data_IF_375107504510
#
_entry.id   IF_375107504510
#
_cell.length_a   1.000
_cell.length_b   1.000
_cell.length_c   1.000
_cell.angle_alpha   90.00
_cell.angle_beta   90.00
_cell.angle_gamma   90.00
#
_symmetry.space_group_name_H-M   'P 1'
#
loop_
_entity.id
_entity.type
_entity.pdbx_description
1 polymer ?
#
# COMPACT_ATOMS: atom_id res chain seq x y z
N UNK A 1 -7.23 8.45 24.00
CA UNK A 1 -8.20 7.35 24.24
C UNK A 1 -7.01 6.46 24.00
N UNK A 2 -7.58 5.15 25.24
CA UNK A 2 -6.85 3.99 25.26
C UNK A 2 -6.78 3.25 24.15
N UNK A 3 -5.78 3.04 23.24
CA UNK A 3 -5.63 2.00 22.34
C UNK A 3 -5.75 0.74 22.35
N UNK A 4 -7.51 0.48 22.58
CA UNK A 4 -7.91 -1.03 22.85
C UNK A 4 -7.68 -1.93 21.71
N UNK A 5 -7.71 -1.30 20.90
CA UNK A 5 -8.06 -2.14 19.31
C UNK A 5 -6.11 -2.89 19.19
N UNK A 6 -6.46 -4.57 18.92
CA UNK A 6 -5.09 -5.68 19.09
C UNK A 6 -5.03 -5.81 17.38
N UNK A 7 -3.64 -5.41 16.82
CA UNK A 7 -3.07 -5.75 15.52
C UNK A 7 -2.41 -6.95 15.90
N UNK A 8 -3.30 -8.12 14.91
CA UNK A 8 -2.70 -9.35 15.18
C UNK A 8 -2.27 -9.77 13.71
N UNK A 9 -0.83 -10.77 13.32
CA UNK A 9 -0.24 -11.40 12.09
C UNK A 9 0.36 -12.37 12.12
N UNK A 10 0.02 -13.64 11.39
CA UNK A 10 0.92 -14.59 11.70
C UNK A 10 2.08 -14.23 10.32
N UNK A 11 3.53 -14.55 11.10
CA UNK A 11 4.57 -14.54 10.67
C UNK A 11 5.43 -16.08 11.36
N UNK A 12 6.39 -16.47 10.62
CA UNK A 12 7.10 -17.50 10.73
C UNK A 12 8.11 -16.90 12.15
N UNK A 13 8.44 -18.06 12.68
CA UNK A 13 9.22 -18.24 14.25
C UNK A 13 10.70 -16.87 13.10
N UNK A 14 11.63 -17.64 12.50
CA UNK A 14 12.91 -16.84 12.04
C UNK A 14 12.68 -15.57 11.65
N UNK A 15 11.48 -15.44 11.28
CA UNK A 15 11.31 -13.47 10.42
C UNK A 15 11.34 -13.47 11.68
N UNK A 16 10.29 -13.62 12.59
CA UNK A 16 9.74 -12.75 13.64
C UNK A 16 11.38 -12.72 14.56
N UNK A 17 11.86 -13.78 14.77
CA UNK A 17 12.97 -13.38 15.74
C UNK A 17 14.16 -12.75 15.13
N UNK A 18 14.43 -12.73 13.98
CA UNK A 18 15.29 -11.86 13.06
C UNK A 18 14.92 -10.03 13.04
N UNK A 19 13.48 -9.95 12.93
CA UNK A 19 13.36 -8.90 13.13
C UNK A 19 13.15 -8.37 14.50
N UNK A 20 13.01 -8.71 15.15
CA UNK A 20 12.94 -8.86 17.00
C UNK A 20 14.07 -7.84 17.31
N UNK A 21 15.27 -8.85 16.79
CA UNK A 21 17.03 -8.72 17.41
C UNK A 21 17.39 -6.96 16.80
N UNK A 22 17.18 -7.09 15.36
CA UNK A 22 17.22 -5.64 14.51
C UNK A 22 16.46 -4.33 14.96
N UNK A 23 15.20 -4.57 15.59
CA UNK A 23 14.20 -3.07 15.95
C UNK A 23 14.90 -3.04 17.48
N UNK A 24 15.22 -4.20 18.17
CA UNK A 24 15.61 -3.95 19.69
C UNK A 24 17.46 -3.36 19.54
N UNK A 25 17.89 -3.90 18.64
CA UNK A 25 19.12 -2.80 18.41
C UNK A 25 19.08 -1.03 18.06
N UNK A 26 17.73 -0.85 17.33
CA UNK A 26 17.25 0.37 17.25
C UNK A 26 16.88 1.45 18.43
N UNK A 27 16.10 0.21 19.70
CA UNK A 27 15.66 0.73 20.76
C UNK A 27 14.09 0.63 20.02
N UNK A 28 13.36 0.24 19.77
CA UNK A 28 12.36 -0.36 19.19
C UNK A 28 11.51 -1.93 19.37
N UNK A 29 10.56 -2.02 20.22
CA UNK A 29 9.80 -3.03 20.18
C UNK A 29 8.75 -3.17 18.68
N UNK A 30 8.86 -4.54 18.56
CA UNK A 30 7.79 -4.81 17.17
C UNK A 30 6.95 -4.23 17.48
N UNK A 31 5.88 -3.90 19.07
CA UNK A 31 4.72 -3.30 18.89
C UNK A 31 4.72 -2.06 18.44
N UNK A 32 6.22 -0.96 18.69
CA UNK A 32 6.21 0.58 18.46
C UNK A 32 6.25 0.43 16.55
N UNK A 33 7.49 -0.48 16.15
CA UNK A 33 7.29 -0.49 14.53
C UNK A 33 6.25 -0.89 14.15
N UNK A 34 5.21 -1.78 14.27
CA UNK A 34 3.87 -1.71 14.07
C UNK A 34 3.14 -0.93 14.08
N UNK A 35 3.11 0.27 15.39
CA UNK A 35 2.22 1.46 15.69
C UNK A 35 2.60 2.41 14.15
N UNK A 36 4.40 2.76 14.43
CA UNK A 36 4.84 4.11 13.68
C UNK A 36 3.94 3.62 12.17
N UNK A 37 4.37 2.38 11.26
CA UNK A 37 3.67 1.92 10.20
C UNK A 37 2.61 2.59 10.06
N UNK A 38 1.85 1.99 10.74
CA UNK A 38 0.40 2.26 10.70
C UNK A 38 -0.06 3.67 10.68
N UNK A 39 0.18 4.08 11.34
CA UNK A 39 0.20 5.77 11.78
C UNK A 39 0.63 6.57 10.43
N UNK A 40 2.07 6.19 9.43
CA UNK A 40 2.19 6.96 8.27
C UNK A 40 1.76 6.58 7.41
N UNK A 41 1.23 4.98 7.12
CA UNK A 41 0.24 4.68 6.07
C UNK A 41 -1.04 5.68 6.09
N UNK A 42 -1.06 6.10 7.39
CA UNK A 42 -2.64 6.58 7.61
C UNK A 42 -2.38 8.08 7.12
N UNK A 43 -1.62 8.62 7.29
CA UNK A 43 -0.63 10.08 7.06
C UNK A 43 -0.57 10.27 5.56
N UNK A 44 0.47 9.22 5.25
CA UNK A 44 1.12 9.75 4.04
C UNK A 44 0.13 8.72 2.35
N UNK A 45 -0.88 7.90 3.15
CA UNK A 45 -1.45 7.05 1.64
C UNK A 45 -0.36 6.45 1.18
N UNK A 46 0.96 6.57 1.47
CA UNK A 46 1.45 5.41 0.90
C UNK A 46 2.30 4.32 2.40
N UNK A 47 2.86 3.20 1.41
CA UNK A 47 4.11 2.08 2.27
C UNK A 47 5.22 2.88 2.26
N UNK A 48 6.10 2.55 3.20
CA UNK A 48 7.46 3.05 3.60
C UNK A 48 8.48 2.43 2.56
N UNK A 49 7.68 1.21 1.86
CA UNK A 49 8.97 0.65 0.66
C UNK A 49 8.08 0.69 -0.32
N UNK A 50 8.56 0.76 -1.73
CA UNK A 50 7.89 0.86 -2.91
C UNK A 50 7.27 -0.69 -3.23
N UNK A 51 5.50 -0.82 -3.49
CA UNK A 51 4.84 -1.77 -3.98
C UNK A 51 4.58 -1.84 -5.26
N UNK A 52 5.50 -2.68 -5.64
CA UNK A 52 5.71 -2.81 -7.60
C UNK A 52 4.71 -3.61 -7.91
N UNK A 53 3.97 -4.47 -7.23
CA UNK A 53 2.92 -4.94 -7.93
C UNK A 53 1.71 -4.65 -8.09
N UNK A 54 0.79 -3.99 -8.85
CA UNK A 54 -0.43 -3.19 -9.03
C UNK A 54 -1.43 -3.97 -8.37
N UNK A 55 -2.33 -3.85 -7.50
CA UNK A 55 -3.22 -4.17 -7.43
C UNK A 55 -4.57 -4.81 -8.17
N UNK A 56 -5.23 -5.71 -7.71
CA UNK A 56 -5.82 -6.42 -8.50
C UNK A 56 -7.04 -5.76 -9.61
N UNK A 57 -7.36 -4.98 -9.32
CA UNK A 57 -8.21 -3.86 -9.83
C UNK A 57 -7.38 -3.02 -10.69
N UNK A 58 -6.17 -2.17 -10.83
CA UNK A 58 -5.13 -1.71 -11.53
C UNK A 58 -5.02 -2.80 -12.71
N UNK A 59 -4.28 -4.78 -11.91
CA UNK A 59 -4.24 -5.14 -13.01
C UNK A 59 -5.11 -5.51 -14.35
N UNK A 60 -6.52 -5.38 -13.53
CA UNK A 60 -7.88 -5.71 -14.23
C UNK A 60 -8.14 -4.89 -15.53
N UNK A 61 -7.82 -3.07 -14.87
CA UNK A 61 -7.75 -2.09 -15.93
C UNK A 61 -6.71 -2.31 -16.65
N UNK A 62 -5.37 -2.71 -16.42
CA UNK A 62 -4.58 -2.68 -17.70
C UNK A 62 -4.92 -3.93 -18.77
N UNK A 63 -4.80 -5.25 -18.04
CA UNK A 63 -5.48 -5.51 -19.34
C UNK A 63 -6.69 -6.04 -20.07
N UNK A 64 -7.69 -4.92 -19.55
CA UNK A 64 -8.70 -4.46 -20.86
C UNK A 64 -8.42 -3.17 -21.52
N UNK A 65 -6.89 -2.79 -21.12
CA UNK A 65 -6.54 -1.87 -22.26
C UNK A 65 -5.98 -2.55 -23.06
N UNK A 66 -5.07 -3.40 -22.79
CA UNK A 66 -4.26 -4.33 -23.43
C UNK A 66 -5.17 -5.10 -24.98
N UNK A 67 -6.60 -5.48 -24.11
CA UNK A 67 -7.47 -5.69 -25.13
C UNK A 67 -8.19 -5.13 -26.28
N UNK A 68 -7.80 -3.52 -26.43
CA UNK A 68 -8.23 -2.54 -27.02
C UNK A 68 -9.75 -2.40 -26.28
N UNK A 69 -10.49 -2.49 -25.11
CA UNK A 69 -11.81 -2.11 -24.63
C UNK A 69 -11.52 -0.55 -23.96
N UNK A 70 -10.28 0.02 -23.89
CA UNK A 70 -10.24 1.91 -23.49
C UNK A 70 -11.12 1.97 -24.63
N UNK A 71 -11.51 3.47 -23.95
CA UNK A 71 -12.07 4.44 -24.58
C UNK A 71 -10.85 5.23 -25.15
N UNK A 72 -11.23 5.28 -26.56
CA UNK A 72 -10.15 6.36 -27.38
C UNK A 72 -11.08 7.61 -27.74
N UNK A 73 -10.18 8.76 -27.71
CA UNK A 73 -10.53 10.37 -27.92
C UNK A 73 -9.82 11.13 -28.77
N UNK A 74 -9.99 11.12 -30.10
CA UNK A 74 -9.50 12.29 -30.99
C UNK A 74 -8.57 13.24 -30.12
N UNK A 75 -8.83 14.12 -29.72
CA UNK A 75 -8.23 15.14 -28.74
C UNK A 75 -8.02 15.14 -27.03
N UNK A 76 -7.38 15.91 -26.77
CA UNK A 76 -7.42 16.03 -25.39
C UNK A 76 -8.28 16.75 -25.16
N UNK A 77 -9.21 17.83 -25.77
CA UNK A 77 -9.76 18.69 -25.01
C UNK A 77 -11.32 17.39 -25.05
N UNK A 78 -11.61 16.58 -25.93
CA UNK A 78 -12.33 15.56 -25.93
C UNK A 78 -12.77 14.59 -24.66
N UNK A 79 -11.36 14.62 -24.19
CA UNK A 79 -11.11 13.21 -23.28
C UNK A 79 -11.58 14.01 -22.08
N UNK A 80 -11.05 15.65 -21.89
CA UNK A 80 -11.17 16.24 -20.84
C UNK A 80 -12.78 16.64 -20.00
N UNK A 81 -13.41 16.42 -21.53
CA UNK A 81 -14.42 17.07 -21.46
C UNK A 81 -15.62 15.29 -21.50
N UNK A 82 -14.88 14.46 -21.23
CA UNK A 82 -15.47 13.05 -20.96
C UNK A 82 -15.45 12.78 -19.65
N UNK A 83 -14.38 13.26 -18.60
CA UNK A 83 -13.76 13.10 -17.33
C UNK A 83 -14.11 13.86 -16.82
N UNK A 84 -14.78 15.17 -17.20
CA UNK A 84 -15.89 16.31 -16.63
C UNK A 84 -14.68 17.30 -15.57
N UNK A 85 -13.60 17.25 -16.23
CA UNK A 85 -12.45 18.07 -15.68
C UNK A 85 -11.52 19.18 -16.99
#
# INVERSE_FOLDING_TARGET
>A
MASDTVVRARIDTATKDQATEALAAMGLSVSDAIRLLLVRVAADKEFPFPVKVPNATTRKAMAELEKGKGKRFASADELFKDLDI
#
